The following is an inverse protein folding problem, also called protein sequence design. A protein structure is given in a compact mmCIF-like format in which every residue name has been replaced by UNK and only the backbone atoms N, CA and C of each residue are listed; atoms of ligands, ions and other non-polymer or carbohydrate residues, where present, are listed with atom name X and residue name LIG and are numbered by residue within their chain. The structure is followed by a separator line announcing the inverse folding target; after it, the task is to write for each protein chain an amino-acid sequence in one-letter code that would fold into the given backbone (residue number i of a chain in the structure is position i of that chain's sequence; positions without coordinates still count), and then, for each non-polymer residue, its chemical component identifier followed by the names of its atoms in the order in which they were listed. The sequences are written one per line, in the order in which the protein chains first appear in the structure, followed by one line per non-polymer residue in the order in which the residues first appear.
data_IF_068125747092
#
_entry.id   IF_068125747092
#
_cell.length_a   1.000
_cell.length_b   1.000
_cell.length_c   1.000
_cell.angle_alpha   90.00
_cell.angle_beta   90.00
_cell.angle_gamma   90.00
#
_symmetry.space_group_name_H-M   'P 1'
#
loop_
_entity.id
_entity.type
_entity.pdbx_description
1 polymer ?
#
# COMPACT_ATOMS: atom_id res chain seq x y z
N UNK A 1 13.12 -9.75 -35.83
CA UNK A 1 12.71 -10.24 -34.52
C UNK A 1 13.19 -9.95 -32.79
N UNK A 2 13.02 -8.43 -33.02
CA UNK A 2 13.70 -8.48 -31.68
C UNK A 2 12.63 -7.32 -31.12
N UNK A 3 11.84 -6.47 -31.69
CA UNK A 3 11.14 -6.25 -31.76
C UNK A 3 9.34 -6.62 -30.74
N UNK A 4 9.72 -7.83 -31.30
CA UNK A 4 8.44 -8.66 -30.61
C UNK A 4 8.69 -8.95 -29.07
N UNK A 5 10.11 -9.04 -29.06
CA UNK A 5 10.50 -9.56 -27.48
C UNK A 5 10.01 -8.17 -26.73
N UNK A 6 10.17 -6.77 -26.97
CA UNK A 6 10.33 -4.77 -26.34
C UNK A 6 9.04 -5.09 -26.02
N UNK A 7 7.74 -5.32 -27.00
CA UNK A 7 6.57 -4.88 -26.64
C UNK A 7 5.88 -6.13 -25.99
N UNK A 8 6.32 -7.60 -25.60
CA UNK A 8 5.88 -8.38 -24.51
C UNK A 8 6.46 -8.23 -22.93
N UNK A 9 7.74 -6.96 -23.12
CA UNK A 9 8.36 -7.34 -21.87
C UNK A 9 7.31 -5.54 -21.40
N UNK A 10 6.97 -4.74 -21.86
CA UNK A 10 6.28 -3.96 -21.55
C UNK A 10 5.16 -3.89 -20.50
N UNK A 11 4.19 -4.55 -21.73
CA UNK A 11 3.14 -5.25 -21.20
C UNK A 11 3.44 -6.37 -19.62
N UNK A 12 4.17 -6.49 -19.54
CA UNK A 12 4.68 -7.09 -17.83
C UNK A 12 4.93 -5.56 -16.35
N UNK A 13 5.75 -4.65 -17.21
CA UNK A 13 5.65 -3.84 -16.10
C UNK A 13 4.80 -3.24 -15.75
N UNK A 14 4.81 -2.16 -14.35
CA UNK A 14 3.62 -1.68 -13.76
C UNK A 14 5.12 -0.54 -13.41
N UNK A 15 4.71 0.12 -13.45
CA UNK A 15 5.77 1.82 -13.26
C UNK A 15 5.01 2.73 -11.63
N UNK A 16 5.62 2.81 -10.67
CA UNK A 16 5.31 3.03 -9.74
C UNK A 16 5.40 5.21 -10.04
N UNK A 17 4.29 5.71 -9.50
CA UNK A 17 4.31 7.11 -9.46
C UNK A 17 5.36 7.80 -8.37
N UNK A 18 6.31 7.93 -9.09
CA UNK A 18 7.30 8.84 -7.92
C UNK A 18 6.31 10.08 -6.83
N UNK A 19 6.09 10.90 -6.85
CA UNK A 19 5.66 12.11 -6.85
C UNK A 19 4.37 11.56 -5.40
N UNK A 20 3.59 10.48 -5.29
CA UNK A 20 2.71 9.68 -4.88
C UNK A 20 2.91 9.55 -3.46
N UNK A 21 4.62 9.07 -3.55
CA UNK A 21 5.45 8.59 -2.29
C UNK A 21 5.64 9.64 -1.26
N UNK A 22 5.88 10.96 -1.78
CA UNK A 22 6.22 11.84 -0.82
C UNK A 22 5.19 12.19 0.00
N UNK A 23 4.56 12.20 0.30
CA UNK A 23 3.52 12.95 1.00
C UNK A 23 1.86 12.24 0.96
N UNK A 24 1.74 11.18 0.87
CA UNK A 24 0.63 10.18 0.95
C UNK A 24 -0.16 10.60 2.19
N UNK A 25 -1.34 10.63 2.59
CA UNK A 25 -2.54 10.84 3.47
C UNK A 25 -2.10 9.83 4.28
N UNK A 26 -1.99 9.94 5.73
CA UNK A 26 -2.19 8.89 6.73
C UNK A 26 -3.81 7.92 7.09
N UNK A 27 -3.49 6.50 6.77
CA UNK A 27 -4.65 5.71 7.40
C UNK A 27 -4.25 5.35 8.35
N UNK A 28 -5.62 5.03 8.99
CA UNK A 28 -5.62 3.84 10.02
C UNK A 28 -6.30 2.25 9.39
N UNK A 29 -5.51 1.63 9.36
CA UNK A 29 -5.47 -0.06 9.15
C UNK A 29 -6.01 -0.55 10.00
N UNK A 30 -6.82 -2.01 9.67
CA UNK A 30 -6.73 -2.86 11.07
C UNK A 30 -7.07 -4.20 10.07
N UNK A 31 -6.11 -5.21 10.69
CA UNK A 31 -6.11 -6.81 10.19
C UNK A 31 -7.24 -7.48 10.82
N UNK A 32 -8.10 -7.86 10.23
CA UNK A 32 -9.00 -8.65 11.16
C UNK A 32 -8.96 -10.21 10.91
N UNK A 33 -9.26 -10.86 11.80
CA UNK A 33 -9.14 -12.57 12.28
C UNK A 33 -10.18 -13.12 11.24
N UNK A 34 -11.01 -12.44 10.04
CA UNK A 34 -12.01 -12.94 9.37
C UNK A 34 -11.83 -12.72 7.95
N UNK A 35 -12.67 -13.66 6.87
CA UNK A 35 -12.20 -12.96 5.49
C UNK A 35 -13.73 -12.55 5.27
N UNK A 36 -13.76 -11.16 4.29
CA UNK A 36 -14.90 -10.39 4.32
C UNK A 36 -15.15 -10.40 2.34
N UNK A 37 -15.73 -11.37 2.12
CA UNK A 37 -16.07 -11.65 0.65
C UNK A 37 -16.49 -10.49 -0.42
N UNK A 38 -16.06 -9.30 0.40
CA UNK A 38 -16.51 -7.74 -0.71
C UNK A 38 -15.23 -6.83 -0.61
N UNK A 39 -15.06 -6.34 -1.54
CA UNK A 39 -14.11 -5.09 -1.39
C UNK A 39 -14.86 -4.22 -1.62
N UNK A 40 -14.88 -3.28 -0.84
CA UNK A 40 -16.04 -2.36 -1.29
C UNK A 40 -15.83 -1.19 -0.02
N UNK A 41 -15.90 0.44 -0.21
CA UNK A 41 -16.19 1.26 0.81
C UNK A 41 -16.92 0.88 1.90
N UNK A 42 -16.86 1.31 3.15
CA UNK A 42 -17.48 0.42 4.60
C UNK A 42 -17.29 1.93 5.62
N UNK A 43 -18.36 2.23 6.02
CA UNK A 43 -18.18 2.72 7.11
C UNK A 43 -17.37 2.30 8.92
N UNK A 44 -16.90 2.59 8.72
CA UNK A 44 -15.39 1.95 9.45
C UNK A 44 -15.54 2.65 10.99
N UNK A 45 -15.41 4.15 10.48
CA UNK A 45 -15.76 5.38 11.42
C UNK A 45 -16.92 5.56 11.81
N UNK A 46 -18.07 4.79 11.03
CA UNK A 46 -19.34 5.27 11.97
C UNK A 46 -19.51 4.18 12.95
N UNK A 47 -19.12 2.79 12.49
CA UNK A 47 -19.62 1.71 13.24
C UNK A 47 -17.90 0.99 14.25
N UNK A 48 -17.17 0.88 13.61
CA UNK A 48 -16.39 0.38 14.31
C UNK A 48 -15.34 1.06 14.79
N UNK A 49 -14.64 2.25 14.46
CA UNK A 49 -13.92 2.82 14.93
C UNK A 49 -14.51 3.08 16.31
N UNK A 50 -15.89 3.81 16.18
CA UNK A 50 -16.26 4.56 17.90
C UNK A 50 -16.51 3.13 19.04
N UNK A 51 -15.99 1.46 18.37
CA UNK A 51 -16.74 0.57 19.15
C UNK A 51 -15.13 0.11 19.69
N UNK A 52 -14.20 0.72 19.75
CA UNK A 52 -12.80 0.10 20.18
C UNK A 52 -12.54 0.59 21.30
N UNK A 53 -12.28 -0.15 22.25
CA UNK A 53 -12.05 0.17 23.38
C UNK A 53 -10.69 -0.29 23.93
N UNK A 54 -10.24 0.35 24.69
CA UNK A 54 -8.98 0.12 25.71
C UNK A 54 -9.39 -0.73 26.51
N UNK A 55 -8.58 -2.34 26.78
CA UNK A 55 -9.06 -3.04 27.84
C UNK A 55 -7.35 -3.08 28.83
N UNK A 56 -7.61 -4.20 29.52
CA UNK A 56 -6.60 -4.44 30.74
C UNK A 56 -5.27 -4.70 29.91
N UNK A 57 -5.28 -5.62 28.62
CA UNK A 57 -4.30 -6.23 28.18
C UNK A 57 -4.09 -5.51 26.79
N UNK A 58 -4.61 -4.52 26.26
CA UNK A 58 -5.12 -4.26 24.71
C UNK A 58 -6.25 -3.59 24.02
N UNK A 59 -6.45 -3.50 22.64
CA UNK A 59 -7.79 -2.79 22.53
C UNK A 59 -9.04 -3.88 22.44
N UNK A 60 -9.74 -3.71 22.45
CA UNK A 60 -11.26 -4.59 22.66
C UNK A 60 -12.41 -4.19 21.46
N UNK A 61 -13.10 -4.31 20.60
CA UNK A 61 -13.72 -4.03 19.71
C UNK A 61 -14.68 -5.56 19.59
N UNK A 62 -15.83 -5.23 18.47
CA UNK A 62 -16.25 -6.05 18.12
C UNK A 62 -16.84 -5.99 16.94
N UNK A 63 -17.11 -7.22 16.25
CA UNK A 63 -16.87 -7.12 15.03
C UNK A 63 -18.81 -8.73 14.17
N UNK A 64 -19.50 -7.93 13.99
CA UNK A 64 -20.40 -8.84 13.97
C UNK A 64 -20.81 -9.97 15.20
N UNK A 65 -20.97 -8.90 16.12
CA UNK A 65 -21.25 -10.13 17.45
C UNK A 65 -20.23 -10.94 18.06
N UNK A 66 -19.11 -10.50 17.25
CA UNK A 66 -17.77 -11.27 17.74
C UNK A 66 -17.53 -10.38 18.68
N UNK A 67 -16.47 -11.18 19.58
CA UNK A 67 -15.63 -10.37 20.79
C UNK A 67 -14.19 -10.53 19.98
N UNK A 68 -13.04 -9.28 19.42
CA UNK A 68 -12.31 -8.61 18.99
C UNK A 68 -11.35 -8.62 20.19
N UNK A 69 -9.94 -8.78 20.11
CA UNK A 69 -8.79 -8.50 21.22
C UNK A 69 -7.25 -8.04 20.15
N UNK A 70 -7.58 -6.80 20.51
CA UNK A 70 -5.94 -6.27 19.37
C UNK A 70 -5.05 -5.62 19.90
N UNK A 71 -3.60 -5.43 19.38
CA UNK A 71 -2.81 -4.92 20.04
C UNK A 71 -2.51 -3.82 18.12
N UNK A 72 -2.15 -2.90 18.28
CA UNK A 72 -1.16 -1.86 17.65
C UNK A 72 0.44 -2.58 17.25
N UNK A 73 0.70 -2.72 16.07
CA UNK A 73 2.12 -3.11 15.51
C UNK A 73 2.17 -2.14 14.85
N UNK A 74 3.38 -2.02 15.32
CA UNK A 74 4.23 -1.30 14.13
C UNK A 74 5.00 -1.56 13.00
N UNK A 75 5.31 -0.83 11.88
CA UNK A 75 6.42 -1.15 10.45
C UNK A 75 7.41 -1.19 11.01
N UNK A 76 8.13 -2.02 10.83
CA UNK A 76 9.51 -2.50 10.86
C UNK A 76 10.29 -1.36 10.98
N UNK A 77 11.37 -1.09 11.75
CA UNK A 77 12.03 0.10 11.52
C UNK A 77 13.11 0.06 10.54
N UNK A 78 13.37 1.26 10.18
CA UNK A 78 13.49 1.77 8.48
C UNK A 78 12.79 1.09 7.57
N UNK A 79 11.56 0.83 7.39
CA UNK A 79 10.28 1.03 6.65
C UNK A 79 9.57 1.62 6.50
N UNK A 80 8.44 2.41 5.75
CA UNK A 80 7.45 2.55 5.53
C UNK A 80 6.38 1.50 4.90
N UNK A 81 5.09 1.69 5.38
CA UNK A 81 4.16 1.54 4.96
C UNK A 81 3.10 1.79 4.27
N UNK A 82 3.15 1.55 2.63
CA UNK A 82 2.10 2.16 1.46
C UNK A 82 0.48 1.61 1.26
N UNK A 83 -0.56 2.23 0.79
CA UNK A 83 -1.75 1.85 0.37
C UNK A 83 -1.68 2.49 -1.10
N UNK A 84 -1.07 1.28 -2.03
CA UNK A 84 -1.42 1.25 -3.62
C UNK A 84 -2.37 0.97 -3.80
N UNK A 85 -2.61 1.77 -5.39
CA UNK A 85 -3.76 1.31 -5.98
C UNK A 85 -3.18 1.63 -7.78
N UNK A 86 -3.91 0.34 -8.46
CA UNK A 86 -3.28 0.50 -9.87
C UNK A 86 -4.43 1.45 -10.60
N UNK A 87 -3.75 2.36 -11.38
CA UNK A 87 -4.20 3.64 -12.34
C UNK A 87 -5.09 2.58 -13.54
N UNK A 88 -5.94 2.41 -13.42
CA UNK A 88 -6.88 2.29 -14.37
C UNK A 88 -6.71 3.06 -15.96
N UNK A 89 -6.10 2.86 -17.29
CA UNK A 89 -5.83 3.09 -18.31
C UNK A 89 -6.90 4.75 -18.82
N UNK A 90 -8.37 3.90 -18.16
CA UNK A 90 -9.10 5.13 -18.64
C UNK A 90 -9.22 6.95 -18.46
N UNK A 91 -8.18 6.85 -16.95
CA UNK A 91 -7.87 8.40 -17.03
C UNK A 91 -7.53 9.15 -17.69
N UNK A 92 -6.41 8.73 -18.51
CA UNK A 92 -5.73 9.43 -19.46
C UNK A 92 -6.51 10.05 -20.66
N UNK A 93 -7.54 9.69 -20.92
CA UNK A 93 -8.61 10.18 -22.16
C UNK A 93 -9.50 11.13 -21.99
N UNK A 94 -9.58 11.46 -20.30
CA UNK A 94 -10.52 13.22 -20.14
C UNK A 94 -10.26 14.25 -20.22
N UNK A 95 -8.82 14.86 -20.25
CA UNK A 95 -8.59 15.74 -20.25
C UNK A 95 -8.20 16.62 -21.45
N UNK A 96 -8.76 15.69 -22.77
CA UNK A 96 -8.30 17.12 -23.52
C UNK A 96 -9.93 17.34 -24.67
N UNK A 97 -10.12 18.34 -23.92
CA UNK A 97 -10.92 19.37 -24.76
C UNK A 97 -10.97 20.66 -23.91
N UNK A 98 -9.75 21.74 -24.06
CA UNK A 98 -10.69 22.99 -24.57
C UNK A 98 -9.24 23.44 -24.54
N UNK A 99 -9.03 24.42 -25.60
CA UNK A 99 -8.24 25.45 -26.11
C UNK A 99 -7.61 26.68 -24.85
N UNK A 100 -6.29 27.29 -25.45
CA UNK A 100 -5.67 27.75 -26.32
C UNK A 100 -4.29 28.20 -25.42
N UNK A 101 -3.14 28.46 -26.81
CA UNK A 101 -1.59 28.90 -26.33
C UNK A 101 -1.61 29.79 -25.68
N UNK A 102 -0.09 29.27 -24.49
CA UNK A 102 0.53 30.70 -24.77
C UNK A 102 2.49 29.90 -24.71
N UNK A 103 3.08 30.43 -25.66
CA UNK A 103 4.29 29.65 -25.54
C UNK A 103 5.44 30.18 -24.74
N UNK A 104 5.88 29.33 -23.88
CA UNK A 104 7.00 29.48 -22.98
C UNK A 104 7.94 28.54 -23.28
N UNK A 105 9.24 28.00 -23.05
CA UNK A 105 10.27 27.43 -23.18
C UNK A 105 10.41 26.17 -23.13
N UNK A 106 10.78 25.17 -24.70
CA UNK A 106 10.65 23.67 -24.15
C UNK A 106 11.60 23.01 -23.54
N UNK A 107 11.04 23.07 -22.06
CA UNK A 107 11.86 21.71 -20.96
C UNK A 107 11.36 20.67 -21.74
N UNK A 108 12.04 19.78 -22.02
CA UNK A 108 11.52 18.40 -22.43
C UNK A 108 10.71 18.01 -21.71
N UNK A 109 9.44 18.00 -22.26
CA UNK A 109 8.42 16.56 -20.90
C UNK A 109 8.81 15.83 -20.97
N UNK A 110 8.83 14.95 -19.52
CA UNK A 110 8.71 13.74 -19.39
C UNK A 110 8.13 12.83 -20.05
N UNK A 111 7.63 12.93 -21.05
CA UNK A 111 6.23 12.61 -21.80
C UNK A 111 7.41 11.49 -22.70
N UNK A 112 8.77 11.64 -22.71
CA UNK A 112 9.07 10.67 -23.67
C UNK A 112 9.37 9.21 -23.09
N UNK A 113 9.35 9.01 -21.67
CA UNK A 113 9.40 7.51 -21.33
C UNK A 113 7.23 7.08 -20.91
N UNK A 114 6.74 8.21 -20.88
CA UNK A 114 5.61 7.73 -20.62
C UNK A 114 4.79 7.18 -21.63
N UNK A 115 5.13 6.86 -23.33
CA UNK A 115 4.39 6.36 -24.06
C UNK A 115 4.53 5.33 -24.14
N UNK A 116 5.32 5.02 -23.56
CA UNK A 116 5.96 3.12 -23.96
C UNK A 116 4.97 2.17 -22.09
N UNK A 117 4.61 2.95 -21.78
CA UNK A 117 3.90 1.85 -20.40
C UNK A 117 2.54 1.90 -20.21
N UNK A 118 2.36 0.88 -20.18
CA UNK A 118 0.87 0.65 -20.07
C UNK A 118 0.16 0.70 -18.86
N UNK A 119 0.84 0.38 -17.67
CA UNK A 119 0.27 0.49 -16.44
C UNK A 119 0.99 0.77 -15.62
N UNK A 120 0.28 1.58 -14.64
CA UNK A 120 0.91 2.77 -13.80
C UNK A 120 0.35 2.43 -12.05
N UNK A 121 0.88 2.27 -10.85
CA UNK A 121 0.44 2.46 -9.84
C UNK A 121 1.25 3.49 -9.06
N UNK A 122 0.25 4.20 -7.82
CA UNK A 122 0.39 5.35 -7.01
C UNK A 122 -0.08 4.75 -5.57
N UNK A 123 0.80 4.90 -4.70
CA UNK A 123 0.54 5.64 -3.34
C UNK A 123 -1.23 6.23 -3.17
N UNK A 124 -1.95 5.82 -2.41
CA UNK A 124 -3.36 6.62 -2.19
C UNK A 124 -3.09 7.53 -1.04
N UNK A 125 -2.27 6.33 0.30
CA UNK A 125 -2.12 6.20 1.89
C UNK A 125 -0.67 5.87 2.30
N UNK A 126 0.08 6.58 3.48
CA UNK A 126 0.89 5.65 4.23
C UNK A 126 0.42 5.37 5.59
N UNK A 127 1.10 4.70 6.09
CA UNK A 127 0.84 4.15 7.59
C UNK A 127 2.26 3.81 8.09
N UNK A 128 2.28 3.81 9.66
CA UNK A 128 3.43 3.74 10.39
C UNK A 128 3.17 2.80 11.53
N UNK A 129 1.54 2.69 11.48
CA UNK A 129 1.62 1.19 12.59
C UNK A 129 0.29 0.59 11.88
N UNK A 130 -0.26 -0.48 12.04
CA UNK A 130 -1.94 -1.14 11.93
C UNK A 130 -2.50 -1.73 13.13
N UNK A 131 -3.52 -1.42 13.37
CA UNK A 131 -3.91 -2.70 14.28
C UNK A 131 -4.04 -3.94 14.07
N UNK A 132 -3.67 -5.06 14.65
CA UNK A 132 -3.91 -6.97 14.42
C UNK A 132 -5.16 -6.88 15.28
N UNK A 133 -5.93 -7.75 14.82
CA UNK A 133 -7.52 -8.04 15.78
C UNK A 133 -7.07 -9.60 16.22
N UNK A 134 -7.12 -10.42 16.75
CA UNK A 134 -7.72 -11.50 17.09
C UNK A 134 -9.18 -12.05 17.72
N UNK A 135 -9.45 -13.12 17.52
CA UNK A 135 -10.65 -13.65 18.17
C UNK A 135 -10.74 -14.08 19.61
N UNK A 136 -11.46 -12.92 20.25
CA UNK A 136 -11.54 -13.22 21.86
C UNK A 136 -9.95 -13.26 22.49
N UNK A 137 -8.47 -13.09 22.06
CA UNK A 137 -7.55 -13.42 22.37
C UNK A 137 -6.33 -12.53 21.39
N UNK A 138 -5.57 -11.98 22.40
CA UNK A 138 -4.84 -11.15 21.15
C UNK A 138 -3.48 -11.69 20.74
N UNK A 139 -3.58 -11.90 19.45
CA UNK A 139 -2.43 -13.02 18.55
C UNK A 139 -1.33 -13.19 19.33
N UNK A 140 -0.78 -13.97 19.89
CA UNK A 140 -0.02 -14.42 20.22
C UNK A 140 1.86 -14.06 19.24
N UNK A 141 2.78 -14.07 20.01
CA UNK A 141 4.42 -13.92 19.49
C UNK A 141 4.59 -14.86 18.12
N UNK A 142 3.71 -16.30 18.18
CA UNK A 142 4.18 -17.20 16.91
C UNK A 142 3.11 -16.84 15.67
N UNK A 143 2.25 -15.99 16.17
CA UNK A 143 1.19 -15.37 14.69
C UNK A 143 1.98 -14.84 13.43
N UNK A 144 1.97 -15.86 12.47
CA UNK A 144 2.67 -15.87 11.40
C UNK A 144 2.94 -14.33 10.55
N UNK A 145 2.23 -13.34 11.24
CA UNK A 145 2.54 -11.89 11.08
C UNK A 145 3.56 -11.48 11.38
N UNK A 146 4.02 -11.59 12.46
CA UNK A 146 5.36 -11.50 13.26
C UNK A 146 6.52 -12.10 12.94
N UNK A 147 6.28 -13.17 12.23
CA UNK A 147 7.30 -13.27 11.62
C UNK A 147 7.41 -13.04 10.39
N UNK A 148 6.61 -12.75 9.53
CA UNK A 148 6.76 -12.00 8.33
C UNK A 148 6.93 -10.58 8.55
N UNK A 149 7.03 -9.98 10.00
CA UNK A 149 7.52 -8.31 9.91
C UNK A 149 8.44 -8.80 10.39
N UNK A 150 9.68 -10.06 10.82
CA UNK A 150 10.62 -9.92 11.13
C UNK A 150 11.75 -10.11 10.10
N UNK A 151 11.01 -10.57 8.50
CA UNK A 151 11.81 -10.83 7.04
C UNK A 151 13.27 -9.59 6.73
N UNK A 152 11.94 -8.73 6.51
CA UNK A 152 12.91 -7.69 6.08
C UNK A 152 14.03 -7.82 6.61
N UNK A 153 14.53 -7.44 7.85
CA UNK A 153 15.95 -7.79 8.69
C UNK A 153 16.68 -7.94 8.28
N UNK A 154 16.25 -9.65 7.87
CA UNK A 154 16.96 -11.09 8.04
C UNK A 154 17.58 -10.72 6.14
N UNK A 155 16.30 -10.43 5.45
CA UNK A 155 16.55 -10.36 4.01
C UNK A 155 18.04 -9.24 4.03
N UNK A 156 17.92 -7.92 4.40
CA UNK A 156 18.79 -7.11 4.05
C UNK A 156 20.25 -7.92 4.75
N UNK A 157 20.06 -8.55 5.86
CA UNK A 157 21.93 -9.08 5.98
C UNK A 157 22.21 -10.61 4.65
N UNK A 158 21.30 -10.93 4.19
CA UNK A 158 21.00 -12.47 3.48
C UNK A 158 21.87 -11.43 1.93
N UNK A 159 21.33 -10.38 1.77
CA UNK A 159 21.67 -9.58 0.37
C UNK A 159 22.46 -8.56 0.33
N UNK A 160 23.35 -8.47 2.01
CA UNK A 160 24.57 -7.78 1.68
C UNK A 160 25.45 -7.89 0.62
N UNK A 161 25.74 -6.76 -0.04
CA UNK A 161 27.19 -7.21 -1.12
C UNK A 161 28.43 -7.49 -0.11
N UNK A 162 28.58 -8.55 -0.57
CA UNK A 162 30.34 -9.18 0.21
C UNK A 162 31.24 -7.85 -0.15
N UNK A 163 31.86 -8.09 0.91
CA UNK A 163 32.97 -7.23 0.63
C UNK A 163 34.16 -7.88 -0.30
N UNK A 164 34.98 -6.67 -1.33
CA UNK A 164 35.73 -6.85 -1.57
C UNK A 164 37.42 -6.81 -1.00
N UNK A 165 38.02 -7.94 -1.43
CA UNK A 165 38.96 -7.96 0.17
C UNK A 165 40.68 -6.42 -0.53
#
# INVERSE_FOLDING_TARGET
MENSYEETIDKRRVHLRPDTLRDPAPASLHLLPCEVPVNRPTPVGRFFTPAIRLGSDGLEASFRGRSLRGEEVAVPPGFVGYVMTEEKAEVLVAKQDDHEREEQELEEPPEALERDCDRFMGATASFSSFTVWGLESIPGPDAKLRGALSWPSLAAAIHAQVPED
#
